data_IF_286693113863
#
_entry.id   IF_286693113863
#
_cell.length_a   1.000
_cell.length_b   1.000
_cell.length_c   1.000
_cell.angle_alpha   90.00
_cell.angle_beta   90.00
_cell.angle_gamma   90.00
#
_symmetry.space_group_name_H-M   'P 1'
#
loop_
_entity.id
_entity.type
_entity.pdbx_description
1 polymer ?
#
# COMPACT_ATOMS: atom_id res chain seq x y z
N UNK A 1 1.64 1.21 -4.45
CA UNK A 1 1.67 0.68 -3.01
C UNK A 1 1.35 -0.66 -2.84
N UNK A 2 2.09 -1.26 -2.22
CA UNK A 2 2.01 -3.17 -2.48
C UNK A 2 1.34 -3.45 -1.00
N UNK A 3 0.39 -3.64 -1.01
CA UNK A 3 0.05 -4.30 0.54
C UNK A 3 0.09 -6.04 0.81
N UNK A 4 0.27 -6.71 1.62
CA UNK A 4 0.46 -8.23 1.88
C UNK A 4 -1.12 -8.54 2.58
N UNK A 5 -2.12 -9.19 1.71
CA UNK A 5 -3.17 -10.18 1.56
C UNK A 5 -2.99 -11.38 2.20
N UNK A 6 -3.27 -11.59 3.85
CA UNK A 6 -2.89 -13.11 4.23
C UNK A 6 -4.28 -13.98 4.08
N UNK A 7 -4.40 -15.13 3.78
CA UNK A 7 -6.20 -15.72 3.29
C UNK A 7 -6.78 -15.49 4.56
N UNK A 8 -6.70 -15.47 5.54
CA UNK A 8 -7.18 -15.56 6.59
C UNK A 8 -7.64 -14.47 7.47
N UNK A 9 -6.67 -13.27 7.30
CA UNK A 9 -6.91 -11.97 8.50
C UNK A 9 -7.12 -11.14 7.45
N UNK A 10 -7.97 -10.19 7.09
CA UNK A 10 -8.44 -9.00 6.75
C UNK A 10 -6.81 -7.98 6.55
N UNK A 11 -7.06 -7.77 5.99
CA UNK A 11 -5.48 -6.65 4.80
C UNK A 11 -5.52 -5.52 5.77
N UNK A 12 -4.36 -5.38 6.90
CA UNK A 12 -3.64 -4.73 7.52
C UNK A 12 -3.12 -3.68 6.77
N UNK A 13 -3.76 -2.26 7.09
CA UNK A 13 -3.25 -0.46 6.62
C UNK A 13 -2.49 -0.38 8.13
N UNK A 14 -0.90 -0.35 8.21
CA UNK A 14 -0.68 -0.06 9.07
C UNK A 14 0.68 1.06 9.28
N UNK A 15 0.82 1.74 9.86
CA UNK A 15 1.65 2.45 10.02
C UNK A 15 2.30 1.94 11.56
N UNK A 16 3.45 1.48 11.88
CA UNK A 16 3.77 1.01 12.85
C UNK A 16 2.74 0.01 14.10
N UNK A 17 2.52 0.26 15.14
CA UNK A 17 1.86 -0.86 16.08
C UNK A 17 0.79 -0.89 15.83
N UNK A 18 -0.26 -0.10 15.23
CA UNK A 18 -1.74 0.16 15.02
C UNK A 18 -1.79 -0.94 13.48
N UNK A 19 -2.16 -1.90 13.49
CA UNK A 19 -2.56 -2.96 12.33
C UNK A 19 -4.29 -3.00 12.56
N UNK A 20 -4.95 -2.16 11.33
CA UNK A 20 -6.24 -1.71 11.35
C UNK A 20 -6.84 -2.81 10.08
N UNK A 21 -7.54 -2.72 9.97
CA UNK A 21 -8.12 -3.64 8.51
C UNK A 21 -8.33 -2.22 7.27
N UNK A 22 -8.21 -3.03 6.03
CA UNK A 22 -8.67 -1.67 5.39
C UNK A 22 -10.16 -1.70 5.03
N UNK A 23 -10.72 -2.09 5.41
CA UNK A 23 -12.34 -1.64 5.62
C UNK A 23 -12.78 -0.70 6.82
N UNK A 24 -11.75 -1.03 8.14
CA UNK A 24 -11.78 0.04 8.51
C UNK A 24 -11.28 1.19 8.53
N UNK A 25 -10.02 1.41 8.00
CA UNK A 25 -9.32 2.56 7.58
C UNK A 25 -10.17 3.61 6.59
N UNK A 26 -11.42 3.02 5.88
CA UNK A 26 -11.80 3.57 4.61
C UNK A 26 -11.24 3.05 3.64
N UNK A 27 -10.32 2.31 3.54
CA UNK A 27 -9.62 2.41 1.97
C UNK A 27 -10.04 1.30 1.34
N UNK A 28 -11.18 0.50 1.60
CA UNK A 28 -11.42 -0.54 0.80
C UNK A 28 -12.56 -0.32 -0.17
N UNK A 29 -11.77 0.41 -1.72
CA UNK A 29 -12.16 0.99 -2.87
C UNK A 29 -11.35 -0.62 -3.60
N UNK A 30 -12.25 -1.44 -4.13
CA UNK A 30 -11.96 -2.65 -4.94
C UNK A 30 -12.33 -2.27 -6.49
N UNK A 31 -11.67 -2.62 -7.37
CA UNK A 31 -11.60 -2.50 -8.75
C UNK A 31 -12.98 -3.80 -9.09
N UNK A 32 -13.45 -3.49 -10.32
CA UNK A 32 -14.09 -4.58 -10.79
C UNK A 32 -13.47 -5.92 -10.54
N UNK A 33 -14.68 -6.78 -10.00
CA UNK A 33 -14.73 -7.93 -9.71
C UNK A 33 -13.24 -8.33 -8.51
N UNK A 34 -12.43 -7.52 -8.15
CA UNK A 34 -11.23 -7.46 -7.03
C UNK A 34 -12.63 -7.63 -5.87
N UNK A 35 -12.20 -8.14 -4.46
CA UNK A 35 -10.74 -9.08 -4.94
C UNK A 35 -11.50 -10.22 -5.14
N UNK A 36 -10.61 -11.31 -6.27
CA UNK A 36 -10.55 -12.31 -6.64
C UNK A 36 -10.71 -13.62 -5.71
N UNK A 37 -9.04 -13.68 -5.58
CA UNK A 37 -8.99 -14.42 -4.64
C UNK A 37 -7.56 -15.59 -5.60
N UNK A 38 -7.69 -15.62 -6.94
CA UNK A 38 -7.16 -16.83 -7.48
C UNK A 38 -5.87 -17.03 -7.56
N UNK A 39 -5.32 -18.64 -7.32
CA UNK A 39 -4.22 -18.65 -7.74
C UNK A 39 -2.78 -17.91 -6.52
N UNK A 40 -3.20 -18.04 -5.46
CA UNK A 40 -2.47 -17.44 -4.06
C UNK A 40 -2.41 -15.65 -4.40
N UNK A 41 -3.38 -14.94 -4.62
CA UNK A 41 -3.43 -12.98 -5.01
C UNK A 41 -3.26 -12.43 -3.37
N UNK A 42 -1.75 -13.09 -2.92
CA UNK A 42 -1.90 -12.42 -1.42
C UNK A 42 -1.81 -11.27 -1.42
N UNK A 43 -1.55 -10.48 -2.49
CA UNK A 43 -0.86 -9.09 -2.52
C UNK A 43 -1.93 -8.11 -2.98
N UNK A 44 -1.68 -6.82 -2.26
CA UNK A 44 -2.97 -5.48 -2.48
C UNK A 44 -2.10 -4.77 -3.65
N UNK A 45 -2.35 -4.51 -5.17
CA UNK A 45 -1.98 -3.63 -5.64
C UNK A 45 -3.06 -2.76 -6.25
N UNK A 46 -2.97 -1.86 -7.05
CA UNK A 46 -3.91 -0.91 -7.83
C UNK A 46 -3.55 -0.72 -9.40
N UNK A 47 -4.88 -0.93 -9.81
CA UNK A 47 -4.68 -0.53 -10.99
C UNK A 47 -4.63 1.01 -11.85
N UNK A 48 -4.38 0.81 -12.52
CA UNK A 48 -4.47 2.74 -13.09
C UNK A 48 -5.54 3.58 -12.46
N UNK A 49 -6.75 3.53 -12.78
CA UNK A 49 -7.89 4.04 -12.25
C UNK A 49 -7.76 4.19 -10.77
N UNK A 50 -7.13 3.63 -9.90
CA UNK A 50 -6.82 4.23 -8.77
C UNK A 50 -7.27 2.93 -7.23
N UNK A 51 -8.17 1.96 -8.09
CA UNK A 51 -8.94 1.06 -7.67
C UNK A 51 -8.16 -0.12 -7.13
N UNK A 52 -8.05 -0.74 -6.09
CA UNK A 52 -7.77 -2.27 -5.62
C UNK A 52 -7.86 -3.45 -6.28
N UNK A 53 -6.57 -3.55 -6.39
CA UNK A 53 -6.74 -5.39 -7.07
C UNK A 53 -5.98 -6.33 -6.29
N UNK A 54 -6.59 -7.42 -5.95
CA UNK A 54 -5.15 -8.81 -5.23
C UNK A 54 -4.83 -9.45 -6.48
N UNK A 55 -3.07 -9.71 -6.28
CA UNK A 55 -2.12 -10.07 -7.19
C UNK A 55 -1.54 -11.35 -6.37
N UNK A 56 -0.60 -11.67 -7.53
CA UNK A 56 0.63 -12.46 -6.93
C UNK A 56 1.77 -11.71 -6.22
N UNK A 57 2.04 -11.90 -5.13
CA UNK A 57 3.24 -11.53 -4.50
C UNK A 57 4.81 -11.32 -4.95
N UNK A 58 4.80 -12.34 -5.88
CA UNK A 58 5.53 -12.65 -6.75
C UNK A 58 6.41 -12.04 -7.98
N UNK A 59 5.05 -11.30 -8.26
CA UNK A 59 4.82 -10.39 -9.53
C UNK A 59 5.82 -8.87 -9.20
N UNK A 60 6.63 -8.98 -10.44
CA UNK A 60 7.14 -7.40 -10.42
C UNK A 60 6.38 -6.75 -10.50
N UNK A 61 5.74 -5.78 -10.00
CA UNK A 61 4.94 -4.46 -10.23
C UNK A 61 5.24 -3.35 -9.86
N UNK A 62 4.54 -1.87 -10.32
CA UNK A 62 4.98 -0.90 -10.08
C UNK A 62 4.80 -0.67 -8.71
N UNK A 63 5.53 0.24 -7.52
CA UNK A 63 5.24 0.59 -6.09
C UNK A 63 5.20 1.93 -6.19
N UNK A 64 4.72 2.43 -4.47
CA UNK A 64 4.18 3.97 -4.57
C UNK A 64 4.79 3.53 -3.20
N UNK A 65 6.05 4.78 -2.53
CA UNK A 65 6.60 5.08 -1.33
C UNK A 65 5.69 6.05 -0.97
N UNK A 66 5.77 6.17 0.37
CA UNK A 66 4.57 6.60 1.41
C UNK A 66 6.00 7.39 2.27
N UNK A 67 5.62 8.68 2.53
CA UNK A 67 6.72 9.62 3.99
C UNK A 67 6.00 9.91 5.06
N UNK A 68 6.43 9.89 6.03
CA UNK A 68 5.70 10.49 6.70
C UNK A 68 6.22 12.35 6.76
N UNK A 69 5.18 13.04 6.53
CA UNK A 69 5.78 14.51 6.67
C UNK A 69 6.70 15.61 7.08
N UNK A 70 6.75 15.18 8.43
CA UNK A 70 7.96 15.53 9.11
C UNK A 70 9.25 14.78 8.42
N UNK A 71 9.09 14.00 8.61
CA UNK A 71 10.67 12.53 7.62
C UNK A 71 11.01 13.17 6.49
N UNK A 72 10.20 13.76 5.43
CA UNK A 72 10.15 14.63 3.94
C UNK A 72 10.83 15.81 4.06
N UNK A 73 10.35 16.97 5.22
CA UNK A 73 10.66 18.24 5.46
C UNK A 73 11.94 18.31 6.39
N UNK A 74 12.35 17.15 7.04
CA UNK A 74 13.78 17.23 7.68
C UNK A 74 14.57 16.70 6.00
N UNK A 75 14.46 15.89 5.37
CA UNK A 75 15.21 15.34 4.04
C UNK A 75 15.35 16.66 3.66
N UNK A 76 14.46 16.98 3.02
CA UNK A 76 14.33 18.23 2.03
C UNK A 76 15.41 19.66 2.51
N UNK A 77 15.03 19.76 3.80
CA UNK A 77 15.77 20.88 4.67
C UNK A 77 17.46 20.51 4.15
N UNK A 78 17.62 19.57 4.83
CA UNK A 78 19.26 19.05 4.74
C UNK A 78 19.77 18.78 3.07
N UNK A 79 19.19 18.40 2.45
CA UNK A 79 19.58 18.54 1.05
C UNK A 79 19.57 20.29 0.22
N UNK A 80 18.27 21.38 1.28
CA UNK A 80 18.63 23.00 0.54
C UNK A 80 20.12 23.52 1.54
N UNK A 81 20.33 22.78 3.04
CA UNK A 81 20.93 23.40 3.69
C UNK A 81 22.48 22.89 2.75
N UNK A 82 22.77 21.69 2.50
CA UNK A 82 24.00 21.01 1.53
C UNK A 82 24.65 22.05 0.43
N UNK A 83 22.98 22.71 0.12
CA UNK A 83 24.09 23.63 -1.49
C UNK A 83 24.11 24.76 -1.32
N UNK A 84 24.37 25.36 0.13
CA UNK A 84 25.13 26.80 0.66
C UNK A 84 26.21 26.52 0.83
#
# INVERSE_FOLDING_TARGET
MVYEIKPADRLRIGRGDLSTSLEEAGYAKWGNLQPDGNADELCGTMFYDGLLNDLNCDLATFFICEHDISSLSSAIDQRLSSAV
#
